data_IF_280584357256
#
_entry.id   IF_280584357256
#
_cell.length_a   1.000
_cell.length_b   1.000
_cell.length_c   1.000
_cell.angle_alpha   90.00
_cell.angle_beta   90.00
_cell.angle_gamma   90.00
#
_symmetry.space_group_name_H-M   'P 1'
#
loop_
_entity.id
_entity.type
_entity.pdbx_description
1 polymer ?
#
# COMPACT_ATOMS: atom_id res chain seq x y z
N UNK A 1 6.42 -20.48 4.58
CA UNK A 1 5.94 -19.65 4.15
C UNK A 1 5.78 -18.54 4.39
N UNK A 2 5.97 -17.38 4.37
CA UNK A 2 5.22 -15.99 4.68
C UNK A 2 4.32 -15.60 3.62
N UNK A 3 3.19 -15.98 3.90
CA UNK A 3 1.94 -15.29 3.21
C UNK A 3 2.50 -13.94 3.23
N UNK A 4 2.79 -12.85 1.59
CA UNK A 4 2.95 -11.67 1.69
C UNK A 4 1.36 -11.43 1.12
N UNK A 5 0.79 -10.34 1.01
CA UNK A 5 -0.51 -9.85 0.38
C UNK A 5 -0.66 -9.69 -0.70
N UNK A 6 -1.52 -9.71 -1.76
CA UNK A 6 -1.38 -10.24 -2.97
C UNK A 6 -0.71 -8.55 -4.01
N UNK A 7 -0.10 -8.51 -4.64
CA UNK A 7 0.05 -6.94 -5.21
C UNK A 7 -0.87 -7.43 -6.63
N UNK A 8 -1.61 -6.33 -7.08
CA UNK A 8 -2.37 -6.07 -8.11
C UNK A 8 -2.27 -5.00 -8.79
N UNK A 9 -2.24 -5.83 -10.18
CA UNK A 9 -2.59 -3.94 -11.16
C UNK A 9 -4.00 -3.81 -10.89
N UNK A 10 -3.25 -2.28 -11.06
CA UNK A 10 -5.02 -1.59 -10.98
C UNK A 10 -5.26 -1.48 -12.78
N UNK A 11 -6.99 -1.72 -12.90
CA UNK A 11 -7.07 -1.54 -14.01
C UNK A 11 -7.81 -0.13 -14.30
N UNK A 12 -7.87 0.66 -13.63
CA UNK A 12 -7.93 2.00 -14.17
C UNK A 12 -7.25 2.59 -15.22
N UNK A 13 -7.81 3.69 -16.11
CA UNK A 13 -6.76 4.32 -17.17
C UNK A 13 -6.06 4.95 -16.49
N UNK A 14 -5.48 5.30 -17.28
CA UNK A 14 -3.78 5.69 -17.21
C UNK A 14 -3.85 7.17 -16.90
N UNK A 15 -5.03 7.87 -17.22
CA UNK A 15 -5.66 8.82 -16.86
C UNK A 15 -5.66 9.28 -15.45
N UNK A 16 -6.11 8.66 -14.51
CA UNK A 16 -7.12 8.48 -13.42
C UNK A 16 -5.76 7.85 -12.16
N UNK A 17 -4.67 7.24 -13.04
CA UNK A 17 -4.04 7.05 -11.91
C UNK A 17 -3.38 7.84 -11.11
N UNK A 18 -2.76 8.15 -10.05
CA UNK A 18 -1.78 8.75 -9.64
C UNK A 18 -0.36 7.86 -9.87
N UNK A 19 0.55 8.23 -10.53
CA UNK A 19 1.83 7.82 -10.62
C UNK A 19 2.50 7.20 -9.75
N UNK A 20 3.61 6.29 -10.12
CA UNK A 20 4.66 5.87 -9.14
C UNK A 20 3.87 5.78 -7.67
N UNK A 21 2.70 5.25 -7.36
CA UNK A 21 1.57 4.90 -6.14
C UNK A 21 1.80 3.33 -5.84
N UNK A 22 0.93 3.53 -4.53
CA UNK A 22 0.47 2.11 -3.99
C UNK A 22 -0.66 2.25 -3.55
N UNK A 23 -1.45 1.61 -4.00
CA UNK A 23 -2.96 1.88 -3.05
C UNK A 23 -3.16 0.12 -1.76
N UNK A 24 -2.97 0.85 -0.88
CA UNK A 24 -2.82 0.10 0.55
C UNK A 24 -4.28 -0.25 1.34
N UNK A 25 -4.93 -1.70 1.05
CA UNK A 25 -5.52 -2.14 2.03
C UNK A 25 -5.80 -2.78 2.86
N UNK A 26 -5.99 -2.18 4.09
CA UNK A 26 -5.76 -2.84 5.50
C UNK A 26 -6.86 -3.38 5.95
N UNK A 27 -6.75 -4.35 6.74
CA UNK A 27 -8.48 -5.29 7.44
C UNK A 27 -8.79 -4.55 8.23
N UNK A 28 -10.06 -4.32 8.77
CA UNK A 28 -10.69 -3.73 9.31
C UNK A 28 -10.32 -3.79 10.79
N UNK A 29 -10.12 -2.51 11.21
CA UNK A 29 -10.02 -2.46 12.63
C UNK A 29 -8.37 -2.10 13.06
N UNK A 30 -7.54 -2.64 11.96
CA UNK A 30 -6.32 -2.07 11.38
C UNK A 30 -5.90 -1.18 11.50
N UNK A 31 -5.52 0.15 12.17
CA UNK A 31 -4.64 1.46 12.22
C UNK A 31 -3.64 1.60 11.22
N UNK A 32 -3.28 3.13 10.81
CA UNK A 32 -2.15 3.52 10.46
C UNK A 32 -1.19 3.20 11.09
N UNK A 33 -1.15 3.28 12.47
CA UNK A 33 -0.32 3.19 13.74
C UNK A 33 -0.12 2.27 13.68
N UNK A 34 -0.89 0.98 14.30
CA UNK A 34 -0.81 -0.38 14.15
C UNK A 34 -0.33 -1.07 12.94
N UNK A 35 -0.06 -0.66 11.61
CA UNK A 35 0.59 -0.88 10.60
C UNK A 35 2.07 -0.91 10.42
N UNK A 36 2.38 0.84 10.77
CA UNK A 36 3.42 1.01 10.91
C UNK A 36 4.19 0.85 12.10
N UNK A 37 3.96 -0.03 13.05
CA UNK A 37 4.53 -0.44 14.34
C UNK A 37 4.82 -2.39 13.78
N UNK A 38 4.06 -2.38 12.84
CA UNK A 38 3.71 -4.03 12.80
C UNK A 38 4.98 -4.17 11.66
N UNK A 39 5.25 -2.83 10.91
CA UNK A 39 6.17 -3.15 9.78
C UNK A 39 7.64 -2.45 9.96
N UNK A 40 7.66 -1.99 11.25
CA UNK A 40 8.86 -1.24 12.50
C UNK A 40 9.22 -0.39 11.05
N UNK A 41 8.44 0.85 10.41
CA UNK A 41 8.34 1.95 9.64
C UNK A 41 7.44 3.30 9.87
N UNK A 42 8.16 4.38 9.68
CA UNK A 42 7.22 5.07 9.42
C UNK A 42 6.68 5.48 7.98
N UNK A 43 5.35 5.64 8.37
CA UNK A 43 4.55 5.55 7.07
C UNK A 43 3.96 6.79 6.52
N UNK A 44 4.40 7.71 7.74
CA UNK A 44 3.74 9.67 7.48
C UNK A 44 4.42 9.94 6.12
N UNK A 45 5.60 9.47 6.19
CA UNK A 45 6.52 10.42 4.89
C UNK A 45 5.80 9.81 3.10
N UNK A 46 5.51 9.08 3.54
CA UNK A 46 5.08 8.09 2.04
C UNK A 46 3.41 8.20 1.68
N UNK A 47 2.64 8.70 3.01
CA UNK A 47 1.29 8.41 2.97
C UNK A 47 0.96 9.75 2.10
N UNK A 48 0.35 9.84 1.03
CA UNK A 48 -0.15 11.17 -0.32
C UNK A 48 -1.38 11.28 0.63
N UNK A 49 -2.40 10.30 1.01
CA UNK A 49 -3.43 10.79 1.20
C UNK A 49 -4.21 9.21 1.94
N UNK A 50 -5.36 9.36 2.49
CA UNK A 50 -6.01 8.47 3.15
C UNK A 50 -7.80 8.12 2.57
N UNK A 51 -7.89 7.51 2.21
CA UNK A 51 -9.67 7.54 1.33
C UNK A 51 -10.75 7.13 2.80
N UNK A 52 -11.20 8.87 2.81
CA UNK A 52 -11.88 8.88 3.71
C UNK A 52 -13.86 8.69 3.21
N UNK A 53 -13.95 8.07 2.30
CA UNK A 53 -15.62 7.26 2.14
C UNK A 53 -15.64 5.80 2.17
N UNK A 54 -13.91 5.01 2.61
CA UNK A 54 -14.30 3.68 2.70
C UNK A 54 -14.52 3.53 4.39
N UNK A 55 -15.42 3.67 4.87
CA UNK A 55 -15.32 3.70 6.87
C UNK A 55 -15.19 2.44 7.62
N UNK A 56 -15.52 1.36 6.28
CA UNK A 56 -15.14 0.10 7.29
C UNK A 56 -13.60 -0.05 7.39
N UNK A 57 -12.82 0.29 7.09
CA UNK A 57 -11.31 0.15 7.22
C UNK A 57 -10.21 1.40 6.58
N UNK A 58 -9.26 0.82 7.17
CA UNK A 58 -8.34 2.33 6.20
C UNK A 58 -7.76 1.87 5.06
N UNK A 59 -7.73 2.72 4.04
CA UNK A 59 -7.68 2.53 2.76
C UNK A 59 -6.57 3.75 2.38
N UNK A 60 -5.36 3.76 1.80
CA UNK A 60 -4.18 5.00 1.54
C UNK A 60 -3.61 5.06 0.22
N UNK A 61 -3.16 5.70 0.10
CA UNK A 61 -2.23 5.88 -1.04
C UNK A 61 -0.74 6.19 -0.70
N UNK A 62 0.30 5.55 -1.15
CA UNK A 62 1.74 4.99 -0.50
C UNK A 62 2.46 5.83 -1.84
N UNK A 63 3.27 6.85 -1.84
CA UNK A 63 4.64 7.61 -2.73
C UNK A 63 5.40 7.20 -2.69
N UNK A 64 6.39 7.03 -3.38
CA UNK A 64 7.99 6.70 -2.88
C UNK A 64 8.54 5.72 -1.65
N UNK A 65 7.60 4.29 -2.44
CA UNK A 65 7.88 3.09 -1.51
C UNK A 65 9.18 2.76 -2.60
N UNK A 66 9.85 2.34 -1.51
CA UNK A 66 11.00 1.30 -2.34
C UNK A 66 10.69 -0.16 -2.14
N UNK A 67 11.09 -0.80 -2.97
CA UNK A 67 11.04 -2.18 -2.84
C UNK A 67 11.31 -2.77 -1.23
N UNK A 68 12.03 -2.31 -0.04
CA UNK A 68 12.18 -2.81 1.01
C UNK A 68 11.34 -2.58 1.82
N UNK A 69 10.19 -1.24 1.46
CA UNK A 69 9.09 -0.71 2.22
C UNK A 69 7.80 -1.61 1.52
N UNK A 70 7.85 -1.91 0.48
CA UNK A 70 7.15 -2.59 -0.59
C UNK A 70 6.46 -4.13 -0.05
N UNK A 71 7.73 -4.65 -0.02
CA UNK A 71 7.90 -6.26 1.14
C UNK A 71 7.53 -5.71 2.35
N UNK A 72 7.94 -5.42 3.14
CA UNK A 72 7.67 -4.72 4.85
C UNK A 72 6.12 -4.78 4.43
N UNK A 73 5.35 -3.65 4.25
CA UNK A 73 3.90 -3.66 3.62
C UNK A 73 3.22 -4.93 3.38
N UNK A 74 3.54 -5.35 2.45
CA UNK A 74 3.10 -6.48 2.11
C UNK A 74 3.25 -7.80 2.97
N UNK A 75 4.55 -7.85 3.60
CA UNK A 75 4.41 -8.74 4.57
C UNK A 75 3.41 -8.45 6.45
N UNK A 76 3.06 -7.45 6.29
CA UNK A 76 2.09 -7.42 7.79
C UNK A 76 0.81 -7.89 7.21
N UNK A 77 0.67 -8.98 8.41
CA UNK A 77 -0.97 -9.66 8.12
C UNK A 77 -2.46 -9.36 7.95
N UNK A 78 -2.26 -8.09 8.26
CA UNK A 78 -3.30 -6.82 8.31
C UNK A 78 -3.85 -6.34 7.24
N UNK A 79 -2.36 -6.30 6.08
CA UNK A 79 -2.77 -5.73 4.51
C UNK A 79 -3.98 -6.94 3.62
N UNK A 80 -5.06 -6.82 3.15
CA UNK A 80 -5.73 -8.02 2.63
C UNK A 80 -4.72 -7.54 1.01
N UNK A 81 -4.81 -6.47 0.87
CA UNK A 81 -4.17 -6.37 -0.82
C UNK A 81 -3.30 -5.65 -0.86
N UNK A 82 -2.16 -4.93 -2.01
CA UNK A 82 -1.64 -4.05 -2.39
C UNK A 82 -1.85 -3.77 -3.65
N UNK A 83 -2.16 -2.74 -4.19
CA UNK A 83 -2.32 -1.96 -5.84
C UNK A 83 -1.49 -1.07 -6.54
N UNK A 84 -0.89 -1.50 -7.64
CA UNK A 84 0.03 -0.72 -8.27
C UNK A 84 -1.02 0.62 -8.69
N UNK A 85 -0.10 1.88 -8.53
CA UNK A 85 -1.10 2.72 -9.37
C UNK A 85 -0.20 3.00 -10.58
N UNK A 86 -0.27 2.88 -12.06
CA UNK A 86 1.16 3.51 -13.13
C UNK A 86 1.52 2.59 -13.00
N UNK A 87 2.94 2.78 -13.88
CA UNK A 87 3.75 1.86 -14.29
C UNK A 87 4.87 2.39 -13.40
N UNK A 88 4.61 1.98 -11.92
CA UNK A 88 5.82 1.75 -11.17
C UNK A 88 6.89 0.98 -11.27
N UNK A 89 8.06 1.86 -11.62
CA UNK A 89 9.25 1.14 -11.78
C UNK A 89 9.35 0.29 -10.61
N UNK A 90 9.26 -0.76 -10.18
CA UNK A 90 9.21 -1.45 -9.62
C UNK A 90 10.69 -2.24 -10.43
N UNK A 91 11.95 -1.71 -11.00
CA UNK A 91 12.97 -2.10 -11.66
C UNK A 91 13.23 -3.78 -11.49
N UNK A 92 13.12 -4.39 -12.48
CA UNK A 92 13.41 -5.68 -12.72
C UNK A 92 14.70 -5.82 -12.61
N UNK A 93 15.05 -6.67 -11.11
CA UNK A 93 15.89 -7.33 -11.36
C UNK A 93 15.82 -8.65 -11.63
#
# INVERSE_FOLDING_TARGET
MELQAPLLHDELPFEDRVKDSYVVYLLPGHSLDDHATAIQRDLKPHIDHVYSFIKEKVVYVAQSVDKKLLDAIRADRKVEKVEVNGASKIAAD
#
